data_IF_819306574802
#
_entry.id   IF_819306574802
#
_cell.length_a   1.000
_cell.length_b   1.000
_cell.length_c   1.000
_cell.angle_alpha   90.00
_cell.angle_beta   90.00
_cell.angle_gamma   90.00
#
_symmetry.space_group_name_H-M   'P 1'
#
loop_
_entity.id
_entity.type
_entity.pdbx_description
1 polymer ?
#
# COMPACT_ATOMS: atom_id res chain seq x y z
N UNK A 1 -20.24 13.58 3.97
CA UNK A 1 -17.57 13.64 4.28
C UNK A 1 -18.22 12.11 3.21
N UNK A 2 -17.39 12.60 2.04
CA UNK A 2 -16.85 11.67 1.13
C UNK A 2 -15.93 10.34 1.23
N UNK A 3 -16.42 9.49 1.11
CA UNK A 3 -15.73 8.02 1.09
C UNK A 3 -14.43 7.63 0.40
N UNK A 4 -12.99 7.70 0.90
CA UNK A 4 -12.30 6.74 0.06
C UNK A 4 -12.07 6.67 -1.47
N UNK A 5 -13.08 5.92 -1.96
CA UNK A 5 -13.94 5.00 -2.77
C UNK A 5 -14.12 6.17 -4.02
N UNK A 6 -15.19 7.30 -3.68
CA UNK A 6 -15.64 8.31 -4.08
C UNK A 6 -14.69 9.20 -4.38
N UNK A 7 -13.60 9.51 -3.88
CA UNK A 7 -12.59 10.44 -3.97
C UNK A 7 -11.62 9.72 -5.33
N UNK A 8 -11.67 8.73 -4.86
CA UNK A 8 -10.75 7.63 -6.25
C UNK A 8 -11.69 7.44 -7.42
N UNK A 9 -13.07 7.38 -7.43
CA UNK A 9 -13.81 7.62 -8.59
C UNK A 9 -14.16 8.87 -9.37
N UNK A 10 -13.95 10.12 -8.64
CA UNK A 10 -13.74 11.33 -9.18
C UNK A 10 -12.73 11.41 -9.49
N UNK A 11 -11.56 11.24 -9.20
CA UNK A 11 -10.07 11.57 -9.61
C UNK A 11 -9.63 10.35 -10.87
N UNK A 12 -10.56 9.41 -10.79
CA UNK A 12 -9.80 8.55 -12.29
C UNK A 12 -11.29 9.37 -13.23
N UNK A 13 -12.20 9.55 -13.06
CA UNK A 13 -13.02 10.61 -14.28
C UNK A 13 -12.18 12.16 -14.43
N UNK A 14 -11.60 12.40 -13.79
CA UNK A 14 -10.57 13.37 -14.21
C UNK A 14 -9.65 13.49 -14.97
N UNK A 15 -9.68 12.09 -14.99
CA UNK A 15 -8.35 11.32 -15.52
C UNK A 15 -6.78 11.88 -15.00
N UNK A 16 -6.99 12.27 -13.65
CA UNK A 16 -5.63 12.29 -12.74
C UNK A 16 -4.92 10.33 -12.05
N UNK A 17 -4.04 10.88 -11.95
CA UNK A 17 -2.95 9.27 -12.02
C UNK A 17 -2.77 9.40 -10.16
N UNK A 18 -3.33 8.72 -9.66
CA UNK A 18 -2.92 7.51 -8.50
C UNK A 18 -2.61 7.01 -8.31
N UNK A 19 -2.41 6.28 -6.60
CA UNK A 19 -2.70 5.04 -6.45
C UNK A 19 -3.56 4.39 -5.17
N UNK A 20 -4.04 3.78 -4.95
CA UNK A 20 -4.96 3.11 -4.10
C UNK A 20 -4.19 1.86 -3.63
N UNK A 21 -4.13 2.10 -1.94
CA UNK A 21 -3.80 1.25 -0.87
C UNK A 21 -4.75 1.02 -0.58
N UNK A 22 -4.79 -0.53 -0.52
CA UNK A 22 -6.04 -1.10 0.36
C UNK A 22 -5.06 -2.76 1.41
N UNK A 23 -5.61 -2.07 3.24
CA UNK A 23 -4.91 -3.62 3.76
C UNK A 23 -5.84 -4.65 2.91
N UNK A 24 -5.43 -5.39 2.88
CA UNK A 24 -6.07 -6.95 2.35
C UNK A 24 -5.41 -7.89 3.36
N UNK A 25 -5.08 -7.65 4.75
CA UNK A 25 -4.71 -9.11 5.34
C UNK A 25 -4.20 -8.26 6.55
N UNK A 26 -4.20 -8.38 7.94
CA UNK A 26 -4.26 -8.07 8.89
C UNK A 26 -3.76 -9.44 10.21
N UNK A 27 -2.74 -9.51 10.67
CA UNK A 27 -1.76 -10.36 11.98
C UNK A 27 -1.57 -9.44 13.02
N UNK A 28 -2.44 -9.87 14.63
CA UNK A 28 -2.17 -9.75 15.76
C UNK A 28 -2.77 -8.03 15.45
N UNK A 29 -2.17 -7.72 16.54
CA UNK A 29 -2.78 -5.98 16.76
C UNK A 29 -1.66 -4.83 15.87
N UNK A 30 -2.56 -4.16 14.75
CA UNK A 30 -2.41 -3.44 13.73
C UNK A 30 -3.45 -2.21 13.84
N UNK A 31 -2.08 -1.31 13.29
CA UNK A 31 -2.79 -0.30 13.48
C UNK A 31 -3.61 0.28 12.57
N UNK A 32 -3.36 -0.50 11.30
CA UNK A 32 -4.76 -0.08 9.99
C UNK A 32 -5.76 -1.46 10.26
N UNK A 33 -7.04 -2.14 10.36
CA UNK A 33 -7.93 -2.85 9.92
C UNK A 33 -7.58 -3.28 8.23
N UNK A 34 -8.01 -4.93 8.24
CA UNK A 34 -8.47 -4.76 6.86
C UNK A 34 -9.96 -4.19 6.22
N UNK A 35 -9.46 -3.84 5.17
CA UNK A 35 -10.72 -2.85 4.36
C UNK A 35 -10.00 -1.63 4.70
N UNK A 36 -9.20 -1.14 5.37
CA UNK A 36 -8.81 0.39 5.34
C UNK A 36 -7.59 0.36 4.17
N UNK A 37 -7.86 1.85 3.77
CA UNK A 37 -7.91 2.60 2.39
C UNK A 37 -7.02 3.03 2.71
N UNK A 38 -6.11 3.95 1.70
CA UNK A 38 -5.76 5.29 1.15
C UNK A 38 -5.62 5.46 0.01
N UNK A 39 -5.88 6.67 -0.61
CA UNK A 39 -5.54 7.23 -1.96
C UNK A 39 -4.18 7.95 -1.44
N UNK A 40 -3.63 8.02 -2.91
CA UNK A 40 -1.72 8.36 -2.70
C UNK A 40 -1.37 8.88 -4.19
N UNK A 41 -1.40 10.23 -4.12
CA UNK A 41 -0.84 11.07 -5.04
C UNK A 41 0.63 10.55 -5.92
N UNK A 42 0.74 11.26 -7.23
CA UNK A 42 2.29 10.62 -7.79
C UNK A 42 3.51 11.61 -7.11
N UNK A 43 3.24 12.50 -6.28
CA UNK A 43 4.06 12.78 -5.14
C UNK A 43 4.66 12.10 -4.03
N UNK A 44 3.34 11.16 -3.95
CA UNK A 44 3.70 10.27 -2.40
C UNK A 44 2.68 10.98 -1.42
N UNK A 45 1.93 11.78 -1.55
CA UNK A 45 1.05 12.29 -0.59
C UNK A 45 -0.26 11.33 -0.66
N UNK A 46 -0.28 11.12 1.21
CA UNK A 46 -1.51 10.08 1.35
C UNK A 46 -2.73 11.58 1.26
N UNK A 47 -3.39 11.43 0.25
CA UNK A 47 -4.66 12.69 -0.07
C UNK A 47 -5.34 12.01 0.69
N UNK A 48 -6.32 10.94 1.15
CA UNK A 48 -7.09 10.70 1.68
C UNK A 48 -7.26 8.95 2.37
N UNK A 49 -7.43 8.49 2.98
CA UNK A 49 -7.69 7.53 4.10
C UNK A 49 -6.63 7.58 5.10
N UNK A 50 -6.45 6.09 5.32
CA UNK A 50 -5.01 5.85 5.98
C UNK A 50 -4.97 4.17 5.77
N UNK A 51 -3.21 3.81 5.82
CA UNK A 51 -2.82 2.91 5.58
C UNK A 51 -2.18 2.16 7.03
N UNK A 52 -2.11 2.88 7.99
CA UNK A 52 -0.93 2.47 9.21
C UNK A 52 -0.25 4.17 9.25
N UNK A 53 0.75 3.26 10.34
CA UNK A 53 2.11 4.40 10.82
C UNK A 53 3.51 4.67 10.19
N UNK A 54 4.24 5.01 10.59
CA UNK A 54 5.36 4.92 9.75
C UNK A 54 6.17 4.24 8.69
N UNK A 55 6.12 3.18 9.63
CA UNK A 55 6.95 2.13 8.06
C UNK A 55 5.55 1.67 7.65
N UNK A 56 4.29 1.30 7.87
CA UNK A 56 3.39 1.24 6.47
C UNK A 56 3.43 1.55 5.28
N UNK A 57 3.49 3.67 5.65
CA UNK A 57 3.40 4.40 4.60
C UNK A 57 4.85 4.91 4.18
N UNK A 58 5.90 4.60 5.01
CA UNK A 58 7.06 4.64 3.40
C UNK A 58 6.65 3.08 2.64
N UNK A 59 6.93 2.28 3.18
CA UNK A 59 6.54 1.03 2.26
C UNK A 59 5.52 1.28 1.11
N UNK A 60 4.36 1.57 1.66
CA UNK A 60 3.58 1.85 0.50
C UNK A 60 3.68 2.68 -0.17
N UNK A 61 3.71 4.00 0.05
CA UNK A 61 4.37 5.26 -1.22
C UNK A 61 5.64 5.05 -1.57
N UNK A 62 6.26 4.20 -1.49
CA UNK A 62 7.79 3.31 -2.60
C UNK A 62 6.90 2.31 -3.63
N UNK A 63 5.77 1.81 -3.23
CA UNK A 63 5.23 0.59 -3.83
C UNK A 63 4.27 1.24 -4.73
N UNK A 64 3.54 2.85 -3.92
CA UNK A 64 2.44 3.53 -5.03
C UNK A 64 3.27 3.99 -6.10
N UNK A 65 4.80 5.00 -5.70
CA UNK A 65 5.42 5.74 -6.58
C UNK A 65 5.86 4.73 -7.63
N UNK A 66 6.44 3.23 -7.28
CA UNK A 66 6.91 2.15 -8.24
C UNK A 66 5.47 1.82 -9.24
N UNK A 67 4.96 1.68 -8.39
CA UNK A 67 3.39 1.19 -9.65
C UNK A 67 3.02 2.13 -10.79
N UNK A 68 2.77 3.38 -10.36
CA UNK A 68 2.74 4.29 -11.18
C UNK A 68 3.54 4.45 -12.46
N UNK A 69 4.53 4.42 -12.28
CA UNK A 69 5.64 4.61 -12.84
C UNK A 69 5.80 3.30 -14.01
N UNK A 70 5.51 1.94 -13.42
CA UNK A 70 5.57 0.66 -14.36
C UNK A 70 3.83 -0.13 -14.69
N UNK A 71 2.93 0.41 -14.10
CA UNK A 71 1.73 0.89 -14.87
C UNK A 71 1.21 -0.76 -13.87
N UNK A 72 2.21 -1.43 -12.86
CA UNK A 72 2.07 -2.46 -11.93
C UNK A 72 1.59 -3.38 -11.01
N UNK A 73 0.79 -2.86 -10.26
CA UNK A 73 0.04 -3.53 -8.86
C UNK A 73 1.49 -4.01 -8.41
N UNK A 74 0.92 -4.14 -6.91
CA UNK A 74 2.33 -4.36 -6.26
C UNK A 74 2.07 -4.94 -4.97
N UNK A 75 1.80 -6.49 -4.18
CA UNK A 75 1.46 -6.81 -2.63
C UNK A 75 2.99 -6.18 -1.57
N UNK A 76 2.43 -5.66 -1.00
CA UNK A 76 3.23 -5.42 0.27
C UNK A 76 3.01 -6.38 1.39
N UNK A 77 3.76 -7.32 2.08
CA UNK A 77 3.90 -7.11 3.55
C UNK A 77 4.93 -6.36 4.26
N UNK A 78 4.27 -5.91 5.36
CA UNK A 78 4.39 -5.27 6.46
C UNK A 78 4.72 -6.40 7.45
N UNK A 79 5.94 -7.10 8.06
CA UNK A 79 5.74 -8.06 9.37
C UNK A 79 7.15 -7.69 10.19
N UNK A 80 6.79 -8.27 11.55
CA UNK A 80 8.38 -7.76 12.32
C UNK A 80 9.04 -9.04 12.06
N UNK A 81 10.48 -8.77 12.44
CA UNK A 81 11.51 -9.29 11.71
C UNK A 81 11.25 -11.36 12.10
N UNK A 82 10.60 -11.58 13.35
CA UNK A 82 10.11 -12.92 13.24
C UNK A 82 9.47 -13.97 12.40
N UNK A 83 8.14 -12.76 12.36
CA UNK A 83 7.73 -13.37 11.29
C UNK A 83 7.53 -13.29 9.47
N UNK A 84 8.93 -12.98 9.22
CA UNK A 84 9.70 -12.34 8.14
C UNK A 84 10.59 -13.93 8.02
N UNK A 85 11.33 -13.69 9.17
CA UNK A 85 12.08 -15.45 9.57
C UNK A 85 11.24 -16.69 9.06
N UNK A 86 10.18 -16.73 9.36
CA UNK A 86 9.41 -17.71 9.65
C UNK A 86 8.96 -18.00 8.03
N UNK A 87 8.98 -17.08 7.27
CA UNK A 87 8.68 -17.16 6.27
C UNK A 87 9.78 -17.05 4.80
N UNK A 88 11.01 -17.29 5.72
CA UNK A 88 12.09 -17.21 5.16
C UNK A 88 12.58 -16.18 4.10
N UNK A 89 11.64 -14.92 4.54
CA UNK A 89 12.19 -13.64 4.08
C UNK A 89 13.10 -12.38 4.25
N UNK A 90 13.71 -11.81 3.62
CA UNK A 90 13.67 -10.64 4.31
C UNK A 90 13.54 -9.50 4.15
N UNK A 91 13.75 -8.38 4.94
CA UNK A 91 12.91 -6.99 4.97
C UNK A 91 13.71 -6.38 3.53
N UNK A 92 13.10 -5.76 2.41
CA UNK A 92 14.04 -5.23 1.29
C UNK A 92 13.18 -6.28 -0.01
N UNK A 93 13.26 -7.43 0.07
CA UNK A 93 13.35 -8.45 -0.35
C UNK A 93 11.89 -8.67 -1.36
N UNK A 94 11.77 -8.74 -2.56
CA UNK A 94 11.05 -8.93 -3.43
C UNK A 94 11.22 -10.45 -3.97
N UNK A 95 9.91 -11.27 -3.61
CA UNK A 95 9.89 -12.75 -4.22
C UNK A 95 8.06 -13.21 -3.70
N UNK A 96 8.02 -13.62 -4.97
CA UNK A 96 7.09 -14.01 -5.62
C UNK A 96 5.91 -13.17 -5.74
N UNK A 97 5.99 -12.38 -5.99
CA UNK A 97 5.33 -10.87 -5.99
C UNK A 97 5.28 -10.21 -4.87
N UNK A 98 5.87 -10.00 -3.84
CA UNK A 98 5.29 -9.71 -2.24
C UNK A 98 6.84 -9.02 -2.25
N UNK A 99 6.77 -7.50 -1.99
CA UNK A 99 7.53 -6.88 -1.41
C UNK A 99 7.66 -6.85 0.48
N UNK A 100 8.86 -7.77 0.65
CA UNK A 100 8.80 -7.74 1.76
C UNK A 100 9.40 -6.32 2.94
N UNK A 101 8.45 -5.76 3.66
CA UNK A 101 8.97 -4.50 4.59
C UNK A 101 8.94 -4.78 6.28
N UNK A 102 9.97 -4.44 6.63
CA UNK A 102 10.29 -4.45 8.20
C UNK A 102 9.08 -3.53 9.31
N UNK A 103 8.45 -4.37 9.67
CA UNK A 103 7.67 -3.90 10.74
C UNK A 103 8.39 -2.85 12.12
N UNK A 104 8.19 -2.18 12.39
CA UNK A 104 9.31 -1.72 13.79
C UNK A 104 8.05 -1.03 15.00
N UNK A 105 7.12 -1.45 14.58
CA UNK A 105 5.99 -0.90 15.54
C UNK A 105 6.15 -1.88 16.77
N UNK A 106 5.75 -1.43 18.30
CA UNK A 106 6.22 -2.29 19.52
C UNK A 106 4.98 -3.43 19.20
N UNK A 107 3.59 -3.46 18.07
CA UNK A 107 2.70 -4.32 18.54
C UNK A 107 3.07 -5.51 17.63
N UNK A 108 3.98 -5.39 17.05
CA UNK A 108 4.78 -6.86 16.28
C UNK A 108 3.29 -7.45 15.34
N UNK A 109 2.41 -6.59 14.78
CA UNK A 109 1.33 -7.03 13.88
C UNK A 109 2.01 -7.16 12.42
N UNK A 110 1.47 -7.85 11.80
CA UNK A 110 1.88 -8.14 10.23
C UNK A 110 0.47 -7.40 9.48
N UNK A 111 0.49 -6.62 8.59
CA UNK A 111 0.09 -6.11 7.60
C UNK A 111 0.00 -6.66 6.10
N UNK A 112 -0.81 -7.16 5.25
CA UNK A 112 -0.18 -7.21 3.74
C UNK A 112 -1.46 -5.85 2.76
N UNK A 113 -0.89 -5.24 2.38
CA UNK A 113 -1.66 -3.87 1.67
C UNK A 113 -0.96 -4.39 -0.03
N UNK A 114 -2.49 -4.36 -0.52
CA UNK A 114 -2.79 -4.21 -2.00
C UNK A 114 -2.44 -3.16 -2.74
N UNK A 115 -1.47 -2.57 -3.40
CA UNK A 115 -1.15 -1.15 -4.44
C UNK A 115 -1.63 -1.39 -5.60
N UNK A 116 -2.22 -0.73 -5.92
CA UNK A 116 -2.75 -0.44 -7.40
C UNK A 116 -2.91 0.73 -8.12
N UNK A 117 -2.19 0.89 -9.19
CA UNK A 117 -2.01 2.34 -9.28
C UNK A 117 -3.38 2.62 -10.94
N UNK A 118 -3.96 3.83 -11.06
CA UNK A 118 -4.92 4.18 -11.96
C UNK A 118 -4.35 5.19 -12.54
N UNK A 119 -4.22 4.82 -13.58
CA UNK A 119 -3.59 5.67 -15.00
C UNK A 119 -4.57 6.03 -15.70
N UNK A 120 -4.19 7.40 -16.41
CA UNK A 120 -4.95 8.41 -17.52
C UNK A 120 -5.37 6.96 -18.59
N UNK A 121 -6.43 7.09 -19.15
CA UNK A 121 -6.66 6.34 -20.00
C UNK A 121 -5.62 6.54 -21.40
N UNK A 122 -4.96 5.77 -22.04
CA UNK A 122 -4.11 5.98 -23.80
C UNK A 122 -4.68 7.06 -24.38
N UNK A 123 -4.16 7.91 -24.58
CA UNK A 123 -4.69 8.93 -26.05
C UNK A 123 -4.12 8.32 -27.13
N UNK A 124 -4.96 7.35 -27.52
CA UNK A 124 -5.33 6.62 -28.39
C UNK A 124 -5.00 7.52 -30.08
#
# INVERSE_FOLDING_TARGET
>A
MMGVLEQAALRQAKGQTFALATVVRTVSVTAAKAGAKALIGPDGSIEDGWIGGGCARAAVIKAARQSMADGQSRLVSIAPKDALAELGAAAGEERGGVFYAKNSCPSQGTMDIFVEPVLPSPRL
#
